data_IF_937919440247
#
_entry.id   IF_937919440247
#
_cell.length_a   1.000
_cell.length_b   1.000
_cell.length_c   1.000
_cell.angle_alpha   90.00
_cell.angle_beta   90.00
_cell.angle_gamma   90.00
#
_symmetry.space_group_name_H-M   'P 1'
#
loop_
_entity.id
_entity.type
_entity.pdbx_description
1 polymer ?
#
# COMPACT_ATOMS: atom_id res chain seq x y z
N UNK A 1 3.82 -5.74 -9.83
CA UNK A 1 2.64 -4.96 -9.07
C UNK A 1 1.29 -6.77 -8.62
N UNK A 2 1.08 -5.97 -7.25
CA UNK A 2 0.41 -7.57 -6.46
C UNK A 2 0.53 -8.34 -6.97
N UNK A 3 -0.65 -8.91 -8.46
CA UNK A 3 -1.00 -9.97 -9.19
C UNK A 3 0.42 -10.48 -9.89
N UNK A 4 1.45 -9.94 -10.43
CA UNK A 4 2.64 -10.44 -10.89
C UNK A 4 3.03 -10.97 -9.57
N UNK A 5 3.22 -10.31 -8.25
CA UNK A 5 4.19 -10.82 -7.10
C UNK A 5 3.85 -12.27 -6.43
N UNK A 6 2.27 -12.31 -6.23
CA UNK A 6 1.83 -13.19 -5.65
C UNK A 6 1.53 -14.45 -6.90
N UNK A 7 1.85 -13.97 -8.29
CA UNK A 7 1.35 -15.28 -9.11
C UNK A 7 0.12 -15.98 -9.13
N UNK A 8 -1.02 -15.20 -8.70
CA UNK A 8 -2.01 -15.17 -8.48
C UNK A 8 -2.99 -14.54 -9.38
N UNK A 9 -3.61 -14.40 -10.23
CA UNK A 9 -4.64 -13.67 -10.89
C UNK A 9 -6.35 -14.08 -10.51
N UNK A 10 -6.93 -14.70 -9.95
CA UNK A 10 -7.70 -15.54 -9.26
C UNK A 10 -7.87 -15.63 -8.47
N UNK A 11 -8.58 -15.16 -6.87
CA UNK A 11 -8.71 -15.40 -5.75
C UNK A 11 -10.26 -15.50 -5.42
N UNK A 12 -9.78 -17.28 -4.34
CA UNK A 12 -11.10 -17.99 -4.22
C UNK A 12 -12.22 -17.09 -3.94
N UNK A 13 -12.04 -16.13 -2.83
CA UNK A 13 -12.78 -15.69 -2.00
C UNK A 13 -12.64 -14.10 -1.59
N UNK A 14 -13.24 -13.18 -1.22
CA UNK A 14 -13.20 -11.79 -0.94
C UNK A 14 -12.13 -11.83 0.32
N UNK A 15 -12.08 -12.16 1.36
CA UNK A 15 -11.55 -12.36 2.73
C UNK A 15 -9.80 -12.64 2.34
N UNK A 16 -9.70 -13.75 1.80
CA UNK A 16 -7.96 -14.07 0.96
C UNK A 16 -7.90 -12.98 0.04
N UNK A 17 -8.35 -12.48 -0.73
CA UNK A 17 -8.20 -11.46 -1.64
C UNK A 17 -7.73 -10.26 -0.77
N UNK A 18 -8.23 -9.76 0.73
CA UNK A 18 -8.03 -8.82 1.25
C UNK A 18 -6.97 -9.03 2.30
N UNK A 19 -6.73 -10.33 2.40
CA UNK A 19 -5.46 -10.57 3.24
C UNK A 19 -4.25 -10.73 2.74
N UNK A 20 -4.01 -11.27 0.98
CA UNK A 20 -3.08 -10.72 0.41
C UNK A 20 -2.73 -9.73 0.04
N UNK A 21 -3.34 -8.63 -0.06
CA UNK A 21 -3.44 -7.04 -0.47
C UNK A 21 -2.43 -6.84 0.92
N UNK A 22 -2.93 -7.01 1.95
CA UNK A 22 -2.35 -6.62 3.24
C UNK A 22 -1.15 -6.99 3.32
N UNK A 23 -0.58 -8.35 2.99
CA UNK A 23 0.55 -8.77 3.26
C UNK A 23 1.86 -8.67 2.29
N UNK A 24 0.87 -8.35 1.13
CA UNK A 24 1.73 -7.90 -0.33
C UNK A 24 2.42 -6.36 0.60
N UNK A 25 1.66 -5.65 1.38
CA UNK A 25 1.47 -3.76 1.62
C UNK A 25 2.80 -3.91 2.77
N UNK A 26 2.58 -4.57 3.41
CA UNK A 26 3.48 -4.49 4.37
C UNK A 26 5.03 -5.15 4.06
N UNK A 27 4.56 -6.43 3.10
CA UNK A 27 6.49 -7.24 2.86
C UNK A 27 7.02 -6.62 2.08
N UNK A 28 6.40 -5.85 0.89
CA UNK A 28 7.24 -5.82 -0.50
C UNK A 28 7.44 -4.17 -0.33
N UNK A 29 5.41 -3.60 -0.45
CA UNK A 29 5.10 -2.76 -0.95
C UNK A 29 5.64 -1.22 -0.21
N UNK A 30 5.67 -1.02 0.99
CA UNK A 30 6.74 -0.57 1.65
C UNK A 30 7.95 -0.55 1.57
N UNK A 31 9.10 -1.78 2.02
CA UNK A 31 10.05 -1.51 1.40
C UNK A 31 10.44 -1.32 0.67
N UNK A 32 9.86 -1.35 -0.70
CA UNK A 32 10.24 -0.84 -2.21
C UNK A 32 10.17 0.53 -2.14
N UNK A 33 8.70 1.36 -1.65
CA UNK A 33 8.46 2.70 -1.60
C UNK A 33 9.40 3.01 -0.57
N UNK A 34 10.25 2.71 0.19
CA UNK A 34 10.98 3.69 1.42
C UNK A 34 12.43 3.71 0.82
N UNK A 35 12.71 2.38 -0.20
CA UNK A 35 14.15 2.68 -0.76
C UNK A 35 13.84 3.53 -2.07
N UNK A 36 12.65 3.77 -2.44
CA UNK A 36 12.87 4.79 -3.88
C UNK A 36 12.04 5.78 -2.75
N UNK A 37 11.86 6.02 -2.44
CA UNK A 37 11.39 7.63 -1.27
C UNK A 37 11.74 7.80 -0.04
N UNK A 38 12.95 7.65 0.39
CA UNK A 38 13.14 7.74 1.96
C UNK A 38 12.59 8.86 2.48
N UNK A 39 12.43 10.14 1.92
CA UNK A 39 12.24 11.22 2.46
C UNK A 39 10.64 11.37 3.41
N UNK A 40 9.99 10.03 2.74
CA UNK A 40 8.37 9.82 3.28
C UNK A 40 8.73 9.20 4.41
N UNK A 41 9.26 8.77 4.92
CA UNK A 41 10.11 7.84 5.77
C UNK A 41 8.87 6.73 6.42
N UNK A 42 8.38 5.94 7.59
CA UNK A 42 7.37 5.05 7.48
C UNK A 42 6.05 5.92 8.39
N UNK A 43 5.30 6.09 7.14
CA UNK A 43 4.21 6.86 7.43
C UNK A 43 3.17 6.02 7.85
N UNK A 44 2.52 5.02 9.11
CA UNK A 44 1.57 4.65 9.71
C UNK A 44 0.40 4.97 8.42
N UNK A 45 -0.45 4.22 8.61
CA UNK A 45 -1.63 4.28 7.80
C UNK A 45 -2.77 5.00 7.95
N UNK A 46 -2.24 5.68 9.42
CA UNK A 46 -2.95 7.00 9.92
C UNK A 46 -2.96 8.27 8.72
N UNK A 47 -1.18 8.44 9.47
CA UNK A 47 -0.28 9.32 8.84
C UNK A 47 -0.23 9.71 7.70
N UNK A 48 -0.18 8.66 6.47
CA UNK A 48 -0.80 8.74 5.13
C UNK A 48 -2.33 8.87 4.62
N UNK A 49 -3.21 8.54 5.58
CA UNK A 49 -4.63 9.45 5.19
C UNK A 49 -4.75 10.52 5.72
N UNK A 50 -3.88 11.36 6.83
CA UNK A 50 -4.08 12.38 7.26
C UNK A 50 -3.53 12.90 5.64
N UNK A 51 -2.36 13.34 5.37
CA UNK A 51 -1.49 13.60 4.24
C UNK A 51 -1.98 13.58 3.09
N UNK A 52 -2.72 12.36 2.86
CA UNK A 52 -3.89 12.39 1.44
C UNK A 52 -5.00 13.13 1.11
N UNK A 53 -5.21 13.63 2.75
CA UNK A 53 -6.78 14.00 3.21
C UNK A 53 -6.18 15.49 3.01
N UNK A 54 -5.45 15.84 3.08
CA UNK A 54 -4.42 17.19 3.39
C UNK A 54 -4.30 17.77 1.78
N UNK A 55 -3.54 16.44 0.78
CA UNK A 55 -3.14 17.30 -0.10
C UNK A 55 -4.80 17.83 -1.26
N UNK A 56 -5.41 16.86 -0.95
CA UNK A 56 -6.62 16.83 -1.48
C UNK A 56 -7.40 18.48 -0.89
N UNK A 57 -7.52 18.82 -0.22
CA UNK A 57 -7.68 20.38 0.44
C UNK A 57 -6.52 21.27 -0.38
N UNK A 58 -5.44 20.47 -0.23
CA UNK A 58 -4.85 22.17 -1.09
C UNK A 58 -4.38 22.36 -2.87
N UNK A 59 -4.92 20.86 -3.12
CA UNK A 59 -5.28 21.09 -4.79
C UNK A 59 -6.77 21.61 -5.02
N UNK A 60 -7.79 22.07 -4.38
CA UNK A 60 -8.66 22.68 -4.40
C UNK A 60 -9.11 24.12 -4.14
#
# INVERSE_FOLDING_TARGET
MLKEETGTRVRPDRATACADVFTFIETIYNRRRLRKHPAFGYLTPLETRQRFRNDQTLAA
#
